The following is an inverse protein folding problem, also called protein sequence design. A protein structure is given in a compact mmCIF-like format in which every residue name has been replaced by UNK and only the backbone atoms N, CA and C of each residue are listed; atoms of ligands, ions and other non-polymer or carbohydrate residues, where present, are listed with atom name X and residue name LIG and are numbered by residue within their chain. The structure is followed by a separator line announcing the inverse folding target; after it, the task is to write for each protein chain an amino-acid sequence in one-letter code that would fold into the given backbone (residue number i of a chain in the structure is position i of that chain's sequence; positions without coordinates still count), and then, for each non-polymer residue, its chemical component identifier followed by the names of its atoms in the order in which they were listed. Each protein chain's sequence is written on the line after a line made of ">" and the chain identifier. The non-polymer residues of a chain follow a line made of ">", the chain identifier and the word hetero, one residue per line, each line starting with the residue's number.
data_IF_843479674502
#
_entry.id   IF_843479674502
#
_cell.length_a   1.000
_cell.length_b   1.000
_cell.length_c   1.000
_cell.angle_alpha   90.00
_cell.angle_beta   90.00
_cell.angle_gamma   90.00
#
_symmetry.space_group_name_H-M   'P 1'
#
loop_
_entity.id
_entity.type
_entity.pdbx_description
1 polymer ?
#
# COMPACT_ATOMS: atom_id res chain seq x y z
N UNK A 1 -11.82 -28.46 -33.98
CA UNK A 1 -10.85 -27.41 -33.91
C UNK A 1 -10.70 -26.75 -32.27
N UNK A 2 -9.70 -27.74 -31.70
CA UNK A 2 -9.85 -27.49 -30.36
C UNK A 2 -8.39 -26.34 -29.94
N UNK A 3 -9.06 -25.11 -28.99
CA UNK A 3 -8.10 -24.48 -28.81
C UNK A 3 -8.70 -23.51 -27.91
N UNK A 4 -8.51 -23.78 -26.60
CA UNK A 4 -7.31 -23.25 -25.80
C UNK A 4 -7.16 -23.36 -24.19
N UNK A 5 -6.93 -24.58 -23.36
CA UNK A 5 -7.38 -24.66 -22.31
C UNK A 5 -6.55 -24.10 -21.36
N UNK A 6 -5.42 -23.51 -21.59
CA UNK A 6 -3.89 -23.36 -21.26
C UNK A 6 -3.31 -22.18 -20.09
N UNK A 7 -4.17 -20.85 -20.26
CA UNK A 7 -3.82 -19.51 -20.18
C UNK A 7 -4.46 -19.48 -19.08
N UNK A 8 -5.45 -20.45 -18.15
CA UNK A 8 -5.80 -19.91 -17.07
C UNK A 8 -5.34 -20.30 -15.59
N UNK A 9 -4.08 -21.99 -15.85
CA UNK A 9 -4.01 -22.37 -14.91
C UNK A 9 -2.39 -21.77 -14.22
N UNK A 10 -1.89 -21.00 -14.83
CA UNK A 10 -0.70 -19.91 -14.02
C UNK A 10 -0.72 -18.77 -13.05
N UNK A 11 -2.18 -18.83 -12.73
CA UNK A 11 -2.41 -17.30 -11.45
C UNK A 11 -2.59 -18.17 -10.77
N UNK A 12 -2.70 -19.32 -10.28
CA UNK A 12 -3.37 -19.95 -8.74
C UNK A 12 -2.11 -20.74 -7.93
N UNK A 13 -0.75 -20.25 -8.25
CA UNK A 13 -0.03 -20.38 -7.49
C UNK A 13 0.53 -19.75 -6.65
N UNK A 14 0.21 -18.61 -6.36
CA UNK A 14 0.53 -17.14 -5.35
C UNK A 14 0.29 -18.22 -3.96
N UNK A 15 1.67 -18.67 -3.26
CA UNK A 15 1.76 -18.97 -2.54
C UNK A 15 1.69 -17.98 -1.51
N UNK A 16 0.63 -17.99 -0.91
CA UNK A 16 -0.15 -16.82 0.85
C UNK A 16 0.87 -17.47 1.57
N UNK A 17 1.81 -16.35 2.11
CA UNK A 17 2.64 -17.26 2.92
C UNK A 17 2.17 -17.36 4.42
N UNK A 18 2.78 -18.59 5.41
CA UNK A 18 2.46 -19.16 6.44
C UNK A 18 2.23 -18.37 7.78
N UNK A 19 2.87 -17.30 7.45
CA UNK A 19 2.32 -15.73 8.09
C UNK A 19 1.27 -15.68 8.29
N UNK A 20 0.71 -15.33 6.96
CA UNK A 20 -0.77 -14.81 6.60
C UNK A 20 -1.82 -15.75 7.36
N UNK A 21 -1.94 -17.29 7.56
CA UNK A 21 -2.79 -18.48 8.03
C UNK A 21 -2.63 -18.55 9.07
N UNK A 22 -1.98 -17.61 9.68
CA UNK A 22 -1.76 -17.36 11.47
C UNK A 22 -3.01 -16.20 12.00
N UNK A 23 -2.93 -15.24 11.02
CA UNK A 23 -4.04 -14.46 10.87
C UNK A 23 -5.43 -14.76 10.52
N UNK A 24 -5.72 -15.47 9.56
CA UNK A 24 -7.13 -16.39 9.18
C UNK A 24 -7.47 -16.96 9.97
N UNK A 25 -6.88 -18.10 10.96
CA UNK A 25 -7.43 -18.97 12.25
C UNK A 25 -7.76 -18.89 13.17
N UNK A 26 -8.50 -17.60 13.57
CA UNK A 26 -8.36 -17.37 15.05
C UNK A 26 -10.40 -16.91 15.03
N UNK A 27 -11.29 -16.68 13.45
CA UNK A 27 -12.20 -16.20 13.03
C UNK A 27 -12.77 -16.21 11.89
N UNK A 28 -13.78 -17.41 11.92
CA UNK A 28 -14.91 -17.72 10.84
C UNK A 28 -15.54 -16.16 10.53
N UNK A 29 -15.48 -15.53 9.33
CA UNK A 29 -16.49 -14.73 8.39
C UNK A 29 -16.41 -12.97 8.47
N UNK A 30 -15.10 -12.68 9.69
CA UNK A 30 -14.88 -11.34 9.53
C UNK A 30 -13.39 -10.87 8.91
N UNK A 31 -13.60 -9.81 8.09
CA UNK A 31 -12.00 -9.15 7.75
C UNK A 31 -11.23 -8.56 8.54
N UNK A 32 -10.26 -8.98 8.64
CA UNK A 32 -9.33 -8.35 9.41
C UNK A 32 -9.55 -6.83 9.93
N UNK A 33 -8.83 -6.63 11.33
CA UNK A 33 -9.28 -5.01 11.50
C UNK A 33 -8.12 -4.55 10.95
N UNK A 34 -8.56 -2.85 10.14
CA UNK A 34 -7.30 -2.48 9.57
C UNK A 34 -7.55 -0.91 9.74
N UNK A 35 -6.73 0.13 10.02
CA UNK A 35 -6.51 1.27 10.34
C UNK A 35 -6.13 1.68 8.37
N UNK A 36 -7.12 3.26 7.76
CA UNK A 36 -6.46 3.08 6.84
C UNK A 36 -6.52 5.20 6.66
N UNK A 37 -5.86 5.21 5.39
CA UNK A 37 -5.71 6.49 5.53
C UNK A 37 -6.02 6.61 3.51
N UNK A 38 -7.47 7.43 3.64
CA UNK A 38 -7.92 7.10 2.24
C UNK A 38 -7.78 8.56 1.34
N UNK A 39 -7.37 8.44 0.08
CA UNK A 39 -7.61 9.59 -0.88
C UNK A 39 -6.07 10.73 -0.06
N UNK A 40 -5.12 10.21 0.49
CA UNK A 40 -4.20 11.49 0.84
C UNK A 40 -3.65 12.19 -0.88
N UNK A 41 -3.81 13.04 -0.89
CA UNK A 41 -2.97 13.41 -1.80
C UNK A 41 -2.19 14.77 -1.67
N UNK A 42 -0.59 14.07 -2.69
CA UNK A 42 0.18 15.02 -2.22
C UNK A 42 1.08 15.13 -3.76
N UNK A 43 1.55 16.22 -3.60
CA UNK A 43 2.37 16.45 -5.01
C UNK A 43 4.10 16.17 -4.86
N UNK A 44 4.51 15.32 -5.70
CA UNK A 44 5.55 14.99 -5.44
C UNK A 44 6.42 14.45 -6.79
N UNK A 45 7.93 14.40 -7.00
CA UNK A 45 8.52 14.30 -7.91
C UNK A 45 8.34 12.51 -8.36
N UNK A 46 7.30 11.88 -8.87
CA UNK A 46 7.44 10.86 -9.05
C UNK A 46 7.42 10.84 -11.01
N UNK A 47 8.22 10.12 -11.40
CA UNK A 47 8.17 9.77 -13.05
C UNK A 47 9.16 11.23 -13.37
N UNK A 48 9.62 10.72 -14.70
CA UNK A 48 10.27 11.41 -15.37
C UNK A 48 9.38 12.40 -16.48
N UNK A 49 9.89 13.54 -17.21
CA UNK A 49 8.95 13.97 -18.56
C UNK A 49 10.35 13.68 -19.65
N UNK A 50 9.53 14.03 -20.94
CA UNK A 50 9.80 13.97 -22.41
C UNK A 50 11.22 14.03 -22.14
N UNK A 51 12.10 15.14 -21.40
CA UNK A 51 13.76 15.08 -21.41
C UNK A 51 14.49 14.73 -19.99
N UNK A 52 13.86 13.61 -19.59
CA UNK A 52 14.23 13.41 -18.43
C UNK A 52 14.37 13.97 -17.07
N UNK A 53 13.45 14.90 -17.10
CA UNK A 53 13.48 15.69 -15.64
C UNK A 53 12.32 15.25 -15.04
N UNK A 54 12.51 15.16 -13.71
CA UNK A 54 11.61 15.26 -12.41
C UNK A 54 10.46 16.26 -12.73
N UNK A 55 9.16 15.86 -12.63
CA UNK A 55 8.11 16.90 -12.92
C UNK A 55 7.14 16.46 -11.30
N UNK A 56 6.84 17.51 -10.90
CA UNK A 56 5.86 17.29 -9.71
C UNK A 56 4.73 17.38 -9.85
N UNK A 57 4.23 16.05 -9.69
CA UNK A 57 2.67 15.64 -10.19
C UNK A 57 1.87 15.33 -8.80
N UNK A 58 0.78 15.43 -9.17
CA UNK A 58 -0.77 15.35 -7.96
C UNK A 58 -0.36 13.55 -7.43
N UNK A 59 0.08 12.70 -6.94
CA UNK A 59 -0.16 11.34 -6.19
C UNK A 59 -1.03 11.23 -5.39
N UNK A 60 -2.04 10.32 -5.56
CA UNK A 60 -3.12 9.94 -4.47
C UNK A 60 -2.71 8.85 -4.03
N UNK A 61 -3.11 8.33 -2.60
CA UNK A 61 -2.17 7.54 -1.69
C UNK A 61 -3.21 6.89 -0.90
N UNK A 62 -3.58 5.66 -0.91
CA UNK A 62 -4.64 5.21 0.00
C UNK A 62 -3.99 4.26 0.49
N UNK A 63 -3.30 3.91 2.01
CA UNK A 63 -3.07 3.20 2.74
C UNK A 63 -3.96 1.96 3.59
N UNK A 64 -3.58 0.67 4.07
CA UNK A 64 -4.19 0.19 4.86
C UNK A 64 -3.51 -0.57 6.19
N UNK A 65 -3.62 -0.51 6.95
CA UNK A 65 -2.84 -1.18 8.06
C UNK A 65 -3.16 -2.27 9.02
N UNK A 66 -3.36 -3.22 8.52
CA UNK A 66 -4.23 -4.44 9.08
C UNK A 66 -3.28 -4.51 10.61
N UNK A 67 -4.29 -4.92 11.73
CA UNK A 67 -3.85 -4.92 12.83
C UNK A 67 -4.70 -4.98 14.06
N UNK A 68 -4.65 -5.59 15.10
CA UNK A 68 -5.79 -6.37 15.91
C UNK A 68 -6.03 -4.95 17.04
N UNK A 69 -7.29 -4.40 16.77
CA UNK A 69 -7.88 -2.97 17.95
C UNK A 69 -8.88 -3.32 18.65
N UNK A 70 -8.71 -4.76 19.35
CA UNK A 70 -9.54 -5.29 20.32
C UNK A 70 -8.81 -4.59 21.78
N UNK A 71 -7.56 -4.59 21.83
CA UNK A 71 -6.79 -4.09 22.93
C UNK A 71 -7.25 -2.71 23.15
N UNK A 72 -6.84 -2.03 21.93
CA UNK A 72 -6.90 -0.67 22.07
C UNK A 72 -8.62 0.16 22.22
N UNK A 73 -9.42 -0.80 21.70
CA UNK A 73 -10.76 -0.17 21.58
C UNK A 73 -11.17 -0.90 23.56
N UNK A 74 -10.62 -1.47 24.44
CA UNK A 74 -10.64 -1.64 25.52
C UNK A 74 -10.12 -0.83 26.48
N UNK A 75 -9.18 -0.07 26.41
CA UNK A 75 -7.91 0.47 27.12
C UNK A 75 -7.91 1.86 26.72
N UNK A 76 -8.44 2.85 25.54
CA UNK A 76 -8.75 3.76 24.98
C UNK A 76 -6.83 4.21 25.36
N UNK A 77 -5.88 3.39 24.83
CA UNK A 77 -4.69 4.22 24.59
C UNK A 77 -4.13 4.08 23.40
N UNK A 78 -3.69 4.77 23.06
CA UNK A 78 -3.41 5.26 21.55
C UNK A 78 -1.83 4.01 21.11
N UNK A 79 -1.73 3.75 22.10
CA UNK A 79 0.13 3.14 22.05
C UNK A 79 -0.02 1.56 22.04
N UNK A 80 -2.04 0.90 22.02
CA UNK A 80 -2.33 -0.11 21.46
C UNK A 80 -2.38 -0.33 20.12
N UNK A 81 -2.30 1.15 19.21
CA UNK A 81 -2.74 0.85 17.71
C UNK A 81 -1.84 1.24 16.86
N UNK A 82 -1.59 1.10 15.66
CA UNK A 82 -1.02 1.53 15.29
C UNK A 82 -1.70 3.68 14.65
N UNK A 83 -0.73 4.75 14.75
CA UNK A 83 -1.03 5.98 14.93
C UNK A 83 -1.42 6.28 13.66
N UNK A 84 -2.30 6.53 12.85
CA UNK A 84 -2.56 7.14 11.37
C UNK A 84 -2.23 8.41 11.54
N UNK A 85 -1.88 9.69 12.48
CA UNK A 85 -1.43 11.15 12.58
C UNK A 85 0.34 10.06 12.13
N UNK A 86 0.73 9.45 12.43
CA UNK A 86 2.05 9.31 12.06
C UNK A 86 2.81 8.95 10.91
N UNK A 87 1.82 7.95 10.41
CA UNK A 87 1.21 7.50 9.36
C UNK A 87 1.60 8.27 8.03
N UNK A 88 0.25 9.16 8.35
CA UNK A 88 0.08 10.35 7.80
C UNK A 88 1.49 11.64 7.00
N UNK A 89 1.90 11.77 8.46
CA UNK A 89 3.31 12.88 8.24
C UNK A 89 4.08 12.11 7.77
N UNK A 90 4.40 10.73 7.89
CA UNK A 90 5.88 9.91 7.54
C UNK A 90 5.48 9.86 5.86
N UNK A 91 4.15 9.96 5.07
CA UNK A 91 4.13 9.92 4.06
C UNK A 91 4.11 11.21 2.89
N UNK A 92 3.70 12.47 3.93
CA UNK A 92 3.71 13.96 3.63
C UNK A 92 5.38 13.75 3.75
N UNK A 93 6.38 13.97 4.15
CA UNK A 93 7.83 13.74 4.63
C UNK A 93 8.08 12.94 3.63
N UNK A 94 7.85 11.40 2.89
CA UNK A 94 8.12 11.18 1.83
C UNK A 94 8.12 11.86 0.51
N UNK A 95 6.73 12.14 0.66
CA UNK A 95 6.49 12.61 -0.98
C UNK A 95 7.23 14.36 -0.85
N UNK A 96 7.91 14.85 -0.30
CA UNK A 96 7.97 16.16 -0.30
C UNK A 96 10.13 15.54 -0.47
N UNK A 97 10.53 15.16 0.16
CA UNK A 97 11.88 14.94 0.08
C UNK A 97 12.53 14.27 -0.95
N UNK A 98 11.38 13.00 -1.43
CA UNK A 98 12.26 12.11 -2.43
C UNK A 98 11.57 12.50 -3.74
N UNK A 99 12.57 11.89 -4.60
CA UNK A 99 12.34 12.15 -6.17
C UNK A 99 12.20 10.24 -6.53
N UNK A 100 10.83 9.99 -7.26
CA UNK A 100 10.88 9.14 -7.53
C UNK A 100 11.18 8.77 -9.32
N UNK A 101 11.67 7.93 -9.68
CA UNK A 101 11.57 7.44 -11.46
C UNK A 101 10.37 6.54 -11.96
N UNK A 102 10.11 5.96 -11.33
CA UNK A 102 8.76 5.10 -11.15
C UNK A 102 7.94 5.16 -10.30
N UNK A 103 6.38 4.14 -10.55
CA UNK A 103 5.56 4.12 -9.71
C UNK A 103 5.59 3.50 -8.95
N UNK A 104 6.59 2.64 -9.06
CA UNK A 104 7.33 0.99 -8.40
C UNK A 104 8.14 1.63 -7.03
N UNK A 105 8.69 2.44 -7.23
CA UNK A 105 9.47 3.14 -6.19
C UNK A 105 8.57 4.23 -5.41
N UNK A 106 7.37 4.58 -5.42
CA UNK A 106 6.80 5.54 -4.36
C UNK A 106 5.98 4.84 -3.72
N UNK A 107 5.28 3.38 -4.44
CA UNK A 107 4.93 2.24 -3.67
C UNK A 107 5.55 1.13 -3.05
N UNK A 108 6.89 0.94 -3.53
CA UNK A 108 7.78 0.79 -2.46
C UNK A 108 8.18 1.37 -1.13
N UNK A 109 8.55 3.03 -1.39
CA UNK A 109 8.54 3.80 -0.39
C UNK A 109 7.93 4.29 0.29
N UNK A 110 6.18 3.96 -0.04
CA UNK A 110 5.17 4.01 1.01
C UNK A 110 4.85 2.77 1.86
N UNK A 111 5.21 1.57 1.18
CA UNK A 111 4.95 0.22 1.73
C UNK A 111 5.89 0.07 2.92
N UNK A 112 7.43 0.55 2.94
CA UNK A 112 8.40 0.73 3.67
C UNK A 112 8.28 1.37 5.23
N UNK A 113 7.33 2.90 4.63
CA UNK A 113 6.97 3.16 6.09
C UNK A 113 5.71 2.72 6.56
N UNK A 114 4.77 2.29 6.03
CA UNK A 114 4.10 1.43 6.75
C UNK A 114 4.29 -0.10 7.23
N UNK A 115 5.22 -0.80 6.62
CA UNK A 115 5.51 -1.98 7.58
C UNK A 115 7.02 -1.37 8.68
N UNK A 116 7.72 -0.49 8.25
CA UNK A 116 9.31 -0.21 9.10
C UNK A 116 8.67 1.03 10.04
N UNK A 117 8.41 2.23 9.93
CA UNK A 117 7.85 3.22 10.80
C UNK A 117 6.77 2.55 11.74
N UNK A 118 5.66 2.41 10.48
CA UNK A 118 4.05 2.31 11.83
C UNK A 118 4.58 0.87 12.12
N UNK A 119 5.10 -0.29 12.12
CA UNK A 119 5.87 -1.34 12.41
C UNK A 119 4.41 -2.17 12.43
N UNK A 120 3.31 -2.30 11.02
CA UNK A 120 2.46 -2.88 10.81
C UNK A 120 2.55 -4.70 10.43
N UNK A 121 2.09 -5.49 10.87
CA UNK A 121 2.40 -6.60 10.96
C UNK A 121 2.38 -7.18 9.04
N UNK A 122 1.21 -6.36 8.27
CA UNK A 122 0.93 -6.41 7.22
C UNK A 122 0.44 -5.03 6.54
N UNK A 123 0.90 -4.64 5.53
CA UNK A 123 0.07 -3.64 5.19
C UNK A 123 -0.48 -3.48 3.70
N UNK A 124 -1.35 -2.87 2.96
CA UNK A 124 -1.90 -2.76 1.76
C UNK A 124 -1.75 -0.94 1.15
N UNK A 125 -1.13 -0.70 -0.24
CA UNK A 125 -0.73 0.60 -0.30
C UNK A 125 -1.64 0.92 -2.04
N UNK A 126 -2.41 1.91 -1.97
CA UNK A 126 -2.93 1.67 -2.93
C UNK A 126 -1.78 3.14 -3.72
N UNK A 127 -1.45 3.18 -4.88
CA UNK A 127 -0.70 4.71 -5.31
C UNK A 127 -1.58 4.47 -6.99
N UNK A 128 -2.12 5.97 -6.99
CA UNK A 128 -2.83 6.79 -8.42
C UNK A 128 -1.97 7.64 -9.05
N UNK A 129 -2.06 8.09 -10.17
CA UNK A 129 -1.29 8.96 -10.60
C UNK A 129 -2.33 9.60 -11.76
N UNK A 130 -3.08 10.48 -11.45
CA UNK A 130 -4.75 10.83 -12.05
C UNK A 130 -4.62 11.27 -13.23
N UNK A 131 -2.84 11.71 -13.75
CA UNK A 131 -2.62 12.28 -15.10
C UNK A 131 -1.53 11.82 -16.29
N UNK A 132 -1.39 10.91 -15.39
CA UNK A 132 -0.46 9.72 -16.25
C UNK A 132 -0.75 9.26 -17.35
N UNK A 133 -2.15 9.19 -17.92
CA UNK A 133 -2.53 8.63 -19.40
C UNK A 133 -3.69 9.26 -19.66
N UNK A 134 -3.39 9.79 -20.80
CA UNK A 134 -4.77 10.48 -21.86
C UNK A 134 -5.89 10.01 -22.11
N UNK A 135 -6.09 8.99 -21.39
CA UNK A 135 -7.65 7.91 -21.95
C UNK A 135 -7.54 7.34 -20.56
N UNK A 136 -7.38 7.81 -19.93
CA UNK A 136 -7.82 7.20 -18.40
C UNK A 136 -7.80 7.91 -17.19
N UNK A 137 -8.66 7.63 -15.94
CA UNK A 137 -8.60 8.60 -15.00
C UNK A 137 -7.71 8.49 -14.24
N UNK A 138 -6.42 7.36 -14.36
CA UNK A 138 -5.54 7.57 -13.43
C UNK A 138 -4.92 6.19 -13.94
N UNK A 139 -3.53 5.91 -13.90
CA UNK A 139 -2.53 4.88 -13.70
C UNK A 139 -2.47 4.33 -11.98
N UNK A 140 -2.29 3.53 -11.81
CA UNK A 140 -2.17 3.52 -10.71
C UNK A 140 -1.19 1.81 -10.57
N UNK A 141 -1.10 1.38 -9.05
CA UNK A 141 -0.73 0.15 -8.46
C UNK A 141 -0.95 0.09 -6.73
N UNK A 142 -1.34 -1.21 -6.94
CA UNK A 142 -1.60 -1.72 -5.44
C UNK A 142 -0.66 -2.78 -4.97
N UNK A 143 -0.23 -2.79 -4.20
CA UNK A 143 0.96 -3.38 -3.32
C UNK A 143 0.57 -3.88 -1.93
N UNK A 144 0.77 -5.32 -2.05
CA UNK A 144 0.19 -6.07 -0.37
C UNK A 144 1.56 -6.50 0.45
N UNK A 145 2.20 -6.87 1.11
CA UNK A 145 2.36 -7.70 1.90
C UNK A 145 2.86 -7.51 3.53
N UNK A 146 3.46 -8.39 3.95
CA UNK A 146 3.51 -8.60 5.18
C UNK A 146 5.03 -8.36 5.66
N UNK A 147 5.69 -7.78 6.87
CA UNK A 147 6.30 -7.50 7.19
C UNK A 147 7.78 -8.36 7.14
N UNK A 148 7.91 -9.18 6.97
CA UNK A 148 8.68 -10.42 6.68
C UNK A 148 9.04 -10.88 5.49
N UNK A 149 8.27 -10.12 4.91
CA UNK A 149 8.24 -9.83 2.99
C UNK A 149 9.56 -8.78 2.27
N UNK A 150 9.70 -8.09 2.93
CA UNK A 150 10.79 -6.16 2.71
C UNK A 150 12.30 -7.15 2.41
#
# INVERSE_FOLDING_TARGET
>A
MLLGRTAVKRFMSLRIPRSHLLYTHARTSSLPDRISVHDLQVRMHAGLDAWGRFVPQPVHIDTHLYTEVSRAGQSDHVEHTHNYGTLYRALERFAADTHCTSLDQVAEGCMKICLNECHAPYAEVHIRLPRALLHADAAGMILARAKDET
#
